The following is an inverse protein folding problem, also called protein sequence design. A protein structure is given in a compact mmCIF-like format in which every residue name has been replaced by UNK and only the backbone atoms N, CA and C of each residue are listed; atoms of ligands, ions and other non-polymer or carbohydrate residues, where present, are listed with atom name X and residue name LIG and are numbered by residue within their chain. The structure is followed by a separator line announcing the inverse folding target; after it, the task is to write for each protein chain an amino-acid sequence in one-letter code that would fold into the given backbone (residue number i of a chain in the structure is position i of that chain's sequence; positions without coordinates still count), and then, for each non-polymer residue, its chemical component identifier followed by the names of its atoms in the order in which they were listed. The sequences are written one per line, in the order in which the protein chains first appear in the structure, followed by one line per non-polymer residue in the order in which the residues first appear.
data_IF_587911414435
#
_entry.id   IF_587911414435
#
_cell.length_a   1.000
_cell.length_b   1.000
_cell.length_c   1.000
_cell.angle_alpha   90.00
_cell.angle_beta   90.00
_cell.angle_gamma   90.00
#
_symmetry.space_group_name_H-M   'P 1'
#
loop_
_entity.id
_entity.type
_entity.pdbx_description
1 polymer ?
#
# COMPACT_ATOMS: atom_id res chain seq x y z
N UNK A 1 5.62 -1.84 -5.13
CA UNK A 1 4.84 -1.56 -5.96
C UNK A 1 3.65 -2.26 -5.90
N UNK A 2 2.50 -1.68 -6.22
CA UNK A 2 0.66 -3.11 -6.08
C UNK A 2 0.36 -2.46 -6.93
N UNK A 3 -0.40 -3.06 -7.49
CA UNK A 3 -1.75 -3.31 -8.87
C UNK A 3 -2.99 -2.60 -7.87
N UNK A 4 -3.57 -1.27 -8.47
CA UNK A 4 -4.86 -0.87 -8.12
C UNK A 4 -5.77 -0.86 -9.63
N UNK A 5 -6.95 -1.29 -10.10
CA UNK A 5 -7.80 -1.68 -11.15
C UNK A 5 -9.27 -1.16 -10.44
N UNK A 6 -10.25 -0.48 -11.23
CA UNK A 6 -11.45 -0.35 -10.88
C UNK A 6 -12.38 0.91 -11.82
N UNK A 7 -13.70 1.43 -11.35
CA UNK A 7 -14.33 2.22 -12.00
C UNK A 7 -14.55 3.54 -11.10
N UNK A 8 -14.82 4.59 -12.05
CA UNK A 8 -15.05 5.55 -11.40
C UNK A 8 -16.36 6.26 -12.28
N UNK A 9 -17.55 7.27 -11.44
CA UNK A 9 -18.49 7.92 -12.11
C UNK A 9 -18.23 9.44 -11.62
N UNK A 10 -18.00 10.50 -12.64
CA UNK A 10 -17.86 11.63 -12.56
C UNK A 10 -18.94 12.60 -12.89
N UNK A 11 -19.07 13.39 -12.55
CA UNK A 11 -20.41 13.96 -12.29
C UNK A 11 -19.67 15.92 -12.59
N UNK A 12 -19.88 16.54 -13.51
CA UNK A 12 -19.30 17.59 -13.85
C UNK A 12 -20.43 18.84 -13.74
N UNK A 13 -20.48 19.38 -12.58
CA UNK A 13 -20.99 20.24 -11.99
C UNK A 13 -21.46 21.75 -12.77
N UNK A 14 -19.64 21.69 -12.84
CA UNK A 14 -19.33 22.99 -14.08
C UNK A 14 -18.58 22.52 -14.89
N UNK A 15 -18.01 23.77 -15.79
CA UNK A 15 -16.91 23.35 -17.12
C UNK A 15 -15.61 23.25 -16.42
N UNK A 16 -15.73 24.10 -14.79
CA UNK A 16 -14.38 23.96 -14.17
C UNK A 16 -14.59 23.07 -12.69
N UNK A 17 -15.63 22.94 -12.51
CA UNK A 17 -15.79 21.83 -11.34
C UNK A 17 -16.42 20.22 -11.61
N UNK A 18 -15.90 19.27 -11.31
CA UNK A 18 -16.36 17.83 -11.25
C UNK A 18 -16.01 17.35 -9.88
N UNK A 19 -17.46 16.25 -9.53
CA UNK A 19 -17.46 15.60 -8.48
C UNK A 19 -16.94 14.42 -8.95
N UNK A 20 -16.33 13.38 -8.76
CA UNK A 20 -16.12 11.66 -8.41
C UNK A 20 -16.09 10.99 -7.62
N UNK A 21 -16.89 10.03 -7.87
CA UNK A 21 -16.84 8.88 -6.69
C UNK A 21 -16.81 7.55 -7.61
N UNK A 22 -15.59 7.01 -7.21
CA UNK A 22 -15.15 5.79 -7.37
C UNK A 22 -14.86 4.16 -6.83
N UNK A 23 -15.10 3.19 -6.97
CA UNK A 23 -14.43 1.83 -6.39
C UNK A 23 -13.57 1.29 -7.34
N UNK A 24 -12.20 0.91 -6.27
CA UNK A 24 -11.25 0.60 -6.82
C UNK A 24 -10.71 -0.81 -5.83
N UNK A 25 -10.39 -1.89 -6.23
CA UNK A 25 -9.38 -2.95 -5.79
C UNK A 25 -8.05 -2.48 -6.16
N UNK A 26 -7.36 -2.72 -4.92
CA UNK A 26 -5.90 -2.15 -4.68
C UNK A 26 -5.15 -3.64 -4.08
N UNK A 27 -4.41 -4.09 -4.86
CA UNK A 27 -3.64 -5.05 -4.05
C UNK A 27 -1.87 -4.39 -3.79
N UNK A 28 -2.08 -4.09 -2.32
CA UNK A 28 -0.64 -3.38 -1.68
C UNK A 28 0.08 -4.47 -1.21
N UNK A 29 1.20 -4.39 0.00
CA UNK A 29 1.81 -4.82 0.31
C UNK A 29 3.53 -4.02 0.45
N UNK A 30 4.46 -4.66 1.37
CA UNK A 30 5.68 -4.36 1.74
C UNK A 30 6.28 -5.16 1.45
N UNK A 31 7.51 -5.10 1.22
CA UNK A 31 8.60 -6.92 1.15
C UNK A 31 10.12 -6.10 1.55
N UNK A 32 10.59 -6.98 2.30
CA UNK A 32 12.06 -6.24 2.87
C UNK A 32 12.73 -7.38 2.26
N UNK A 33 13.76 -6.89 2.39
CA UNK A 33 15.25 -7.88 1.76
C UNK A 33 15.28 -8.67 3.16
N UNK A 34 16.95 -9.24 3.22
CA UNK A 34 17.34 -10.15 4.07
C UNK A 34 17.79 -9.06 5.04
N UNK A 35 17.18 -9.64 6.55
CA UNK A 35 18.05 -8.98 7.77
C UNK A 35 18.36 -9.87 8.78
N UNK A 36 19.97 -9.77 9.21
CA UNK A 36 20.74 -10.57 9.91
C UNK A 36 20.91 -10.06 11.41
N UNK A 37 20.65 -11.12 12.47
CA UNK A 37 20.45 -10.57 13.52
C UNK A 37 21.42 -11.62 14.64
N UNK A 38 22.27 -10.93 15.28
CA UNK A 38 23.08 -11.66 16.23
C UNK A 38 22.51 -12.23 17.34
N UNK A 39 22.17 -13.44 17.84
CA UNK A 39 21.37 -14.02 18.77
C UNK A 39 22.58 -14.49 20.35
N UNK A 40 23.80 -14.99 19.78
CA UNK A 40 24.67 -14.88 20.68
C UNK A 40 26.29 -15.11 19.91
N UNK A 41 26.53 -13.62 20.05
CA UNK A 41 27.85 -13.68 19.86
C UNK A 41 29.40 -14.68 20.04
N UNK A 42 29.22 -15.46 21.47
CA UNK A 42 30.19 -16.06 22.14
C UNK A 42 30.43 -17.75 21.01
N UNK A 43 28.87 -18.07 20.91
CA UNK A 43 28.83 -19.38 19.66
C UNK A 43 28.58 -19.32 18.65
N UNK A 44 28.50 -17.74 18.17
CA UNK A 44 28.73 -17.36 16.45
C UNK A 44 27.26 -17.77 15.99
N UNK A 45 26.56 -17.54 16.57
CA UNK A 45 25.10 -18.22 16.08
C UNK A 45 24.37 -16.72 16.08
N UNK A 46 23.30 -16.60 14.84
CA UNK A 46 22.64 -15.58 14.00
C UNK A 46 21.61 -16.15 13.76
N UNK A 47 20.30 -15.13 13.35
CA UNK A 47 19.09 -15.54 12.85
C UNK A 47 19.13 -14.33 11.58
N UNK A 48 19.02 -15.27 10.77
CA UNK A 48 18.92 -14.23 9.38
C UNK A 48 17.15 -14.16 9.14
N UNK A 49 16.42 -13.49 8.75
CA UNK A 49 14.80 -13.09 8.28
C UNK A 49 14.93 -12.57 6.67
N UNK A 50 14.81 -13.57 6.03
CA UNK A 50 14.93 -13.56 4.44
C UNK A 50 13.37 -13.26 4.03
N UNK A 51 12.92 -12.77 2.81
CA UNK A 51 12.01 -12.53 2.38
C UNK A 51 10.39 -12.43 2.68
N UNK A 52 10.49 -11.38 4.15
CA UNK A 52 9.79 -11.16 4.78
C UNK A 52 8.55 -9.88 4.10
N UNK A 53 7.68 -10.32 3.78
CA UNK A 53 6.40 -9.58 3.05
C UNK A 53 4.99 -9.52 3.42
N UNK A 54 4.41 -8.95 3.00
CA UNK A 54 3.15 -9.07 3.57
C UNK A 54 2.02 -8.50 2.27
N UNK A 55 0.91 -9.44 2.15
CA UNK A 55 -0.10 -8.90 0.95
C UNK A 55 -1.51 -8.05 1.42
N UNK A 56 -1.58 -6.78 1.13
CA UNK A 56 -3.07 -6.33 1.81
C UNK A 56 -3.58 -6.26 0.23
N UNK A 57 -5.23 -6.41 0.63
CA UNK A 57 -6.22 -6.76 -0.19
C UNK A 57 -7.10 -5.46 -0.32
N UNK A 58 -7.45 -4.11 -0.50
CA UNK A 58 -8.33 -3.39 -0.28
C UNK A 58 -9.17 -3.24 -1.14
N UNK A 59 -10.75 -2.68 -1.01
CA UNK A 59 -11.50 -1.63 -1.97
C UNK A 59 -11.53 -0.58 -1.26
N UNK A 60 -10.50 1.04 -1.99
CA UNK A 60 -10.85 1.83 -1.92
C UNK A 60 -12.02 2.70 -2.59
N UNK A 61 -12.79 3.23 -1.82
CA UNK A 61 -13.97 3.98 -2.22
C UNK A 61 -13.47 5.87 -2.20
N UNK A 62 -12.60 6.41 -3.19
CA UNK A 62 -12.57 7.84 -3.51
C UNK A 62 -14.09 8.71 -3.20
N UNK A 63 -14.52 9.30 -2.68
CA UNK A 63 -14.74 10.69 -3.47
C UNK A 63 -13.86 11.94 -3.53
N UNK A 64 -14.29 12.35 -4.66
CA UNK A 64 -13.27 13.55 -5.04
C UNK A 64 -13.51 14.49 -5.86
N UNK A 65 -13.49 15.87 -4.91
CA UNK A 65 -13.77 16.88 -6.25
C UNK A 65 -12.30 17.61 -7.35
N UNK A 66 -12.84 17.85 -8.66
CA UNK A 66 -11.85 17.99 -9.65
C UNK A 66 -12.18 19.23 -9.73
N UNK A 67 -10.90 20.18 -9.61
CA UNK A 67 -10.94 21.52 -10.41
C UNK A 67 -10.44 21.42 -11.73
N UNK A 68 -10.90 21.78 -12.85
CA UNK A 68 -10.08 21.54 -14.33
C UNK A 68 -9.49 23.21 -14.37
N UNK A 69 -8.53 22.92 -15.01
CA UNK A 69 -7.69 24.54 -15.30
C UNK A 69 -7.92 24.45 -16.26
N UNK A 70 -8.08 23.37 -17.50
CA UNK A 70 -8.16 23.15 -18.98
C UNK A 70 -9.10 22.49 -19.15
N UNK A 71 -9.89 21.87 -20.12
CA UNK A 71 -10.85 21.04 -20.82
C UNK A 71 -10.18 19.35 -20.44
N UNK A 72 -8.50 19.46 -20.23
CA UNK A 72 -7.81 18.28 -20.36
C UNK A 72 -7.63 17.83 -18.92
N UNK A 73 -6.91 19.16 -17.87
CA UNK A 73 -5.64 19.26 -16.90
C UNK A 73 -6.96 19.44 -15.56
N UNK A 74 -7.05 18.42 -14.81
CA UNK A 74 -7.50 18.99 -13.24
C UNK A 74 -6.75 18.31 -11.98
N UNK A 75 -6.55 19.35 -11.16
CA UNK A 75 -6.59 19.11 -9.69
C UNK A 75 -7.45 18.51 -9.17
N UNK A 76 -7.39 17.49 -8.44
CA UNK A 76 -8.70 16.62 -7.23
C UNK A 76 -8.05 16.35 -6.45
N UNK A 77 -8.69 16.67 -5.43
CA UNK A 77 -8.68 16.66 -3.56
C UNK A 77 -9.78 15.88 -3.59
N UNK A 78 -10.20 14.64 -2.21
CA UNK A 78 -10.82 14.39 -1.48
C UNK A 78 -10.68 13.48 -0.26
N UNK A 79 -11.40 12.68 -0.13
CA UNK A 79 -11.49 11.56 1.13
C UNK A 79 -11.69 10.43 0.53
N UNK A 80 -10.95 9.17 0.74
CA UNK A 80 -11.32 7.47 0.94
C UNK A 80 -11.47 7.40 1.79
N UNK A 81 -12.10 6.38 2.07
CA UNK A 81 -12.37 5.49 2.20
C UNK A 81 -11.72 3.81 1.66
N UNK A 82 -11.08 3.40 2.90
CA UNK A 82 -10.01 1.95 2.44
C UNK A 82 -10.80 0.58 3.45
N UNK A 83 -11.35 -0.01 2.49
CA UNK A 83 -11.32 -1.55 3.49
C UNK A 83 -10.71 -2.80 2.92
N UNK A 84 -10.24 -3.12 4.14
CA UNK A 84 -8.98 -4.60 4.00
C UNK A 84 -10.36 -5.86 3.62
N UNK A 85 -10.06 -6.48 2.70
CA UNK A 85 -10.57 -7.35 2.26
C UNK A 85 -10.51 -8.87 2.76
N UNK A 86 -8.57 -9.03 3.42
CA UNK A 86 -8.14 -10.19 3.69
C UNK A 86 -7.57 -10.13 4.87
N UNK A 87 -7.27 -10.84 5.79
CA UNK A 87 -6.46 -11.29 6.94
C UNK A 87 -5.36 -11.28 6.69
N UNK A 88 -4.46 -10.09 6.42
CA UNK A 88 -2.96 -10.04 6.19
C UNK A 88 -2.53 -11.43 7.73
N UNK A 89 -1.15 -11.53 6.48
CA UNK A 89 -0.56 -12.17 7.46
C UNK A 89 1.49 -12.00 7.25
N UNK A 90 2.04 -11.81 7.96
CA UNK A 90 3.69 -11.62 7.47
C UNK A 90 3.98 -13.26 7.16
N UNK A 91 5.06 -12.99 6.23
CA UNK A 91 5.37 -14.53 5.77
C UNK A 91 7.13 -14.10 5.27
N UNK A 92 7.48 -14.73 6.24
CA UNK A 92 9.60 -14.68 6.35
C UNK A 92 9.58 -15.96 6.24
N UNK A 93 10.76 -15.89 6.27
CA UNK A 93 12.14 -17.24 6.34
C UNK A 93 12.90 -17.09 7.09
N UNK A 94 13.10 -17.47 8.22
CA UNK A 94 13.96 -17.55 9.13
C UNK A 94 14.60 -18.58 8.72
N UNK A 95 16.16 -18.19 8.83
CA UNK A 95 17.32 -19.08 8.27
C UNK A 95 18.59 -19.57 9.93
N UNK A 96 18.69 -20.06 10.78
CA UNK A 96 19.66 -20.36 11.31
C UNK A 96 21.09 -20.44 10.72
N UNK A 97 22.15 -19.42 11.02
CA UNK A 97 23.11 -19.41 10.64
C UNK A 97 24.54 -19.40 11.26
N UNK A 98 25.29 -20.99 11.68
CA UNK A 98 26.59 -20.42 12.14
C UNK A 98 27.64 -20.20 11.52
N UNK A 99 28.37 -19.33 12.39
CA UNK A 99 29.68 -19.03 11.61
C UNK A 99 30.94 -19.84 11.82
N UNK A 100 31.95 -20.16 11.35
CA UNK A 100 32.91 -20.53 11.89
C UNK A 100 33.94 -19.62 12.56
N UNK A 101 35.35 -20.01 12.56
CA UNK A 101 36.10 -18.83 13.15
C UNK A 101 36.66 -18.09 12.36
N UNK A 102 36.98 -18.40 10.89
CA UNK A 102 37.28 -17.80 9.67
C UNK A 102 36.11 -16.68 9.23
N UNK A 103 35.36 -17.04 9.88
CA UNK A 103 33.62 -16.25 8.81
C UNK A 103 32.92 -16.72 8.33
N UNK A 104 32.88 -18.37 8.01
CA UNK A 104 31.95 -18.76 6.87
C UNK A 104 31.04 -19.25 7.75
N UNK A 105 29.87 -19.17 6.60
CA UNK A 105 28.36 -19.38 7.24
C UNK A 105 28.04 -20.38 6.87
N UNK A 106 27.62 -21.85 7.87
CA UNK A 106 26.70 -22.58 7.09
C UNK A 106 25.02 -22.37 7.80
N UNK A 107 24.43 -22.58 6.94
CA UNK A 107 22.40 -22.46 6.97
C UNK A 107 22.29 -23.27 7.12
N UNK A 108 21.85 -23.86 8.73
CA UNK A 108 21.97 -24.94 9.54
C UNK A 108 20.14 -25.39 9.63
N UNK A 109 19.23 -24.22 8.96
CA UNK A 109 17.60 -24.70 9.49
C UNK A 109 17.15 -22.92 8.68
N UNK A 110 16.07 -23.70 7.76
CA UNK A 110 15.23 -22.65 7.13
C UNK A 110 13.64 -23.24 7.72
N UNK A 111 13.08 -22.43 8.33
CA UNK A 111 11.83 -22.04 8.23
C UNK A 111 10.51 -20.92 8.15
N UNK A 112 9.85 -21.20 6.98
CA UNK A 112 8.78 -20.52 6.60
C UNK A 112 7.93 -19.98 8.05
N UNK A 113 7.52 -19.03 8.27
CA UNK A 113 7.08 -18.43 9.08
C UNK A 113 5.91 -17.90 8.91
N UNK A 114 4.43 -17.96 9.37
CA UNK A 114 3.49 -17.45 8.99
C UNK A 114 2.43 -16.73 10.01
N UNK A 115 2.85 -15.49 10.30
CA UNK A 115 1.70 -14.86 11.53
C UNK A 115 1.20 -13.84 11.40
N UNK A 116 -0.33 -14.08 12.12
CA UNK A 116 -1.40 -12.66 11.42
C UNK A 116 -0.81 -11.39 11.89
N UNK A 117 -1.36 -10.78 11.15
CA UNK A 117 -1.34 -8.93 11.81
C UNK A 117 -2.66 -8.50 11.89
N UNK A 118 -2.28 -8.25 12.79
CA UNK A 118 -3.92 -7.53 13.78
C UNK A 118 -3.49 -5.97 13.39
N UNK A 119 -4.42 -6.43 11.65
CA UNK A 119 -4.41 -4.50 11.11
C UNK A 119 -5.54 -4.38 10.96
N UNK A 120 -6.00 -2.95 10.97
CA UNK A 120 -7.75 -2.53 10.94
C UNK A 120 -8.42 -2.52 9.43
N UNK A 121 -9.21 -3.19 9.87
CA UNK A 121 -9.97 -3.56 8.45
C UNK A 121 -10.71 -2.12 8.03
N UNK A 122 -10.96 -1.15 8.28
CA UNK A 122 -10.91 -0.13 7.64
C UNK A 122 -9.85 1.09 8.11
N UNK A 123 -9.83 1.94 6.83
CA UNK A 123 -8.92 2.91 7.07
C UNK A 123 -9.60 4.64 6.37
N UNK A 124 -9.18 5.71 6.09
CA UNK A 124 -9.25 7.10 6.01
C UNK A 124 -7.88 7.79 5.32
N UNK A 125 -8.41 8.34 4.16
CA UNK A 125 -7.05 8.64 3.80
C UNK A 125 -7.94 10.26 3.18
N UNK A 126 -6.88 10.81 2.74
CA UNK A 126 -6.90 12.37 1.69
C UNK A 126 -6.34 12.11 0.58
N UNK A 127 -6.71 11.82 -0.54
CA UNK A 127 -6.35 11.63 -1.45
C UNK A 127 -6.07 13.40 -2.29
N UNK A 128 -4.91 13.62 -2.82
CA UNK A 128 -4.45 14.92 -3.74
C UNK A 128 -3.85 14.52 -5.11
N UNK A 129 -3.97 15.00 -5.87
CA UNK A 129 -3.56 14.20 -7.49
C UNK A 129 -3.69 15.40 -8.46
N UNK A 130 -3.41 14.64 -9.86
CA UNK A 130 -3.32 15.65 -10.84
C UNK A 130 -4.77 14.30 -11.89
N UNK A 131 -5.18 14.88 -12.79
CA UNK A 131 -6.15 14.26 -13.76
C UNK A 131 -5.52 14.47 -15.26
N UNK A 132 -5.39 14.00 -15.80
CA UNK A 132 -5.29 14.47 -17.76
C UNK A 132 -6.12 13.95 -18.62
N UNK A 133 -6.88 14.31 -19.34
CA UNK A 133 -8.00 13.72 -20.12
C UNK A 133 -7.44 13.57 -21.10
N UNK A 134 -7.26 12.94 -22.39
CA UNK A 134 -6.92 12.75 -23.73
C UNK A 134 -8.04 12.03 -24.28
N UNK A 135 -9.04 12.34 -25.44
CA UNK A 135 -9.48 11.51 -26.68
C UNK A 135 -10.24 10.40 -25.79
N UNK A 136 -10.91 10.57 -24.47
CA UNK A 136 -11.53 9.70 -23.54
C UNK A 136 -10.52 8.40 -22.38
N UNK A 137 -9.09 9.15 -22.92
CA UNK A 137 -8.38 8.53 -21.86
C UNK A 137 -7.64 9.07 -20.95
N UNK A 138 -8.10 8.58 -19.70
CA UNK A 138 -7.63 9.38 -18.36
C UNK A 138 -6.25 8.76 -17.67
N UNK A 139 -5.46 9.47 -17.18
CA UNK A 139 -4.22 9.47 -16.55
C UNK A 139 -4.39 10.02 -15.25
N UNK A 140 -4.35 9.37 -13.83
CA UNK A 140 -4.30 9.78 -13.07
C UNK A 140 -2.97 9.61 -11.68
N UNK A 141 -2.68 10.96 -11.37
CA UNK A 141 -1.77 11.14 -10.75
C UNK A 141 -1.86 11.14 -9.00
N UNK A 142 -2.35 10.35 -7.90
CA UNK A 142 -2.50 10.51 -6.58
C UNK A 142 -1.42 10.54 -5.66
N UNK A 143 -1.61 11.00 -4.56
CA UNK A 143 -0.48 10.70 -3.28
C UNK A 143 -1.64 10.55 -2.44
N UNK A 144 -2.17 9.85 -1.70
CA UNK A 144 -2.83 8.92 -1.01
C UNK A 144 -2.04 9.48 1.09
N UNK A 145 -3.00 10.33 1.62
CA UNK A 145 -2.37 10.67 2.73
C UNK A 145 -3.09 9.89 3.79
N UNK A 146 -2.83 8.53 4.66
CA UNK A 146 -3.80 8.37 5.99
C UNK A 146 -4.23 9.31 6.64
N UNK A 147 -5.15 8.99 7.42
CA UNK A 147 -5.56 9.93 8.19
C UNK A 147 -5.47 9.07 9.67
N UNK A 148 -5.82 7.64 9.02
CA UNK A 148 -6.38 6.70 10.51
C UNK A 148 -4.77 5.90 10.58
N UNK A 149 -4.69 5.16 12.12
CA UNK A 149 -3.88 4.22 11.51
C UNK A 149 -4.11 3.37 11.53
N UNK A 150 -3.15 2.14 10.62
CA UNK A 150 -3.63 1.03 10.24
C UNK A 150 -3.11 0.00 10.99
N UNK A 151 -2.31 -0.10 11.93
CA UNK A 151 -1.87 -1.09 12.87
C UNK A 151 -2.87 -1.23 14.02
N UNK A 152 -3.47 -2.20 14.40
CA UNK A 152 -3.88 -2.40 15.89
C UNK A 152 -3.22 -3.35 17.09
N UNK A 153 -1.67 -3.41 16.72
CA UNK A 153 -0.88 -4.13 17.34
C UNK A 153 -0.72 -3.52 19.01
N UNK A 154 -1.12 -4.29 20.32
CA UNK A 154 -1.26 -3.85 21.38
C UNK A 154 0.39 -3.15 21.88
N UNK A 155 0.32 -2.06 22.62
CA UNK A 155 1.67 -1.75 23.23
C UNK A 155 2.12 -0.86 22.01
N UNK A 156 1.77 -0.91 20.92
CA UNK A 156 2.38 -0.13 19.57
C UNK A 156 1.95 1.46 19.49
N UNK A 157 2.52 2.71 20.13
CA UNK A 157 1.94 3.57 20.57
C UNK A 157 2.50 4.68 18.58
N UNK A 158 3.06 3.99 18.37
CA UNK A 158 3.77 4.73 17.30
C UNK A 158 2.77 4.89 16.11
N UNK A 159 2.53 5.79 15.51
CA UNK A 159 1.03 6.12 14.38
C UNK A 159 1.99 5.49 13.28
N UNK A 160 1.36 4.34 12.53
CA UNK A 160 1.22 3.95 11.38
C UNK A 160 0.35 4.26 10.05
N UNK A 161 0.82 5.24 9.86
CA UNK A 161 -0.31 5.92 8.90
C UNK A 161 -0.01 5.15 7.55
N UNK A 162 -0.91 4.82 6.29
CA UNK A 162 -0.66 4.70 5.08
C UNK A 162 -0.31 5.96 4.10
N UNK A 163 1.07 5.59 3.50
CA UNK A 163 1.24 6.51 2.46
C UNK A 163 1.63 6.34 1.41
N UNK A 164 0.55 6.40 0.41
CA UNK A 164 0.59 5.84 -1.14
C UNK A 164 0.55 6.33 -2.06
N UNK A 165 1.78 6.34 -2.92
CA UNK A 165 1.86 7.30 -4.55
C UNK A 165 0.99 6.11 -4.82
N UNK A 166 0.03 6.79 -6.43
CA UNK A 166 -0.91 5.78 -6.88
C UNK A 166 -0.81 6.44 -8.46
N UNK A 167 -0.67 5.65 -9.36
CA UNK A 167 -0.67 5.86 -10.93
C UNK A 167 -1.59 4.57 -11.56
N UNK A 168 -2.70 5.79 -11.94
CA UNK A 168 -3.74 5.24 -12.76
C UNK A 168 -3.80 5.17 -14.17
N UNK A 169 -4.25 4.38 -14.89
CA UNK A 169 -5.12 4.97 -16.63
C UNK A 169 -6.49 4.20 -16.35
N UNK A 170 -7.11 5.08 -16.97
CA UNK A 170 -8.85 4.69 -16.97
C UNK A 170 -8.94 4.87 -18.75
N UNK A 171 -10.49 4.71 -18.72
CA UNK A 171 -10.88 5.22 -20.13
C UNK A 171 -12.71 6.30 -19.23
N UNK A 172 -13.00 7.10 -19.95
CA UNK A 172 -14.25 7.88 -19.61
C UNK A 172 -15.17 7.67 -20.71
N UNK A 173 -16.23 6.94 -20.68
CA UNK A 173 -17.36 6.71 -21.90
C UNK A 173 -18.19 7.82 -21.33
N UNK A 174 -18.87 8.72 -22.90
CA UNK A 174 -19.31 9.92 -22.48
C UNK A 174 -21.09 9.18 -22.44
N UNK A 175 -21.82 9.41 -21.43
CA UNK A 175 -22.94 8.88 -20.86
C UNK A 175 -23.67 10.06 -21.30
#
# INVERSE_FOLDING_TARGET
AGFMGGVDVEYRATKEIGISLGAYYAKQGFRFSSYEATIDAERRKYQGISDYHTNLHYLNVPLMVKGYVTRQLAFMVGVQAGFLLNDPKYEFTSIDIERDQYGGATYDNSQKVSAAWPAKKADVSLPIGLSYEYMGVVLDARYNLGLTNVDDSPGHDESSKNRVFTFSVGYRFAL
#
